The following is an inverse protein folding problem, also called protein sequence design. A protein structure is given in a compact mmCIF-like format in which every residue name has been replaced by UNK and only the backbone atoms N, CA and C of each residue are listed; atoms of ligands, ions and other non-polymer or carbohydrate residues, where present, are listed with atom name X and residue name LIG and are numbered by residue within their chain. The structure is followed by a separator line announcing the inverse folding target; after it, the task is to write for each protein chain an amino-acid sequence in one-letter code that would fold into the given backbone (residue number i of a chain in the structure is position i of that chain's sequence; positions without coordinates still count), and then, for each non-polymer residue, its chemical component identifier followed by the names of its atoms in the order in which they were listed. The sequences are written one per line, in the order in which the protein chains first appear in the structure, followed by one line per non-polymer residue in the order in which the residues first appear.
data_IF_725975540804
#
_entry.id   IF_725975540804
#
_cell.length_a   1.000
_cell.length_b   1.000
_cell.length_c   1.000
_cell.angle_alpha   90.00
_cell.angle_beta   90.00
_cell.angle_gamma   90.00
#
_symmetry.space_group_name_H-M   'P 1'
#
loop_
_entity.id
_entity.type
_entity.pdbx_description
1 polymer ?
#
# COMPACT_ATOMS: atom_id res chain seq x y z
N UNK A 1 20.09 -5.40 2.41
CA UNK A 1 20.15 -3.69 2.68
C UNK A 1 18.92 -3.25 1.51
N UNK A 2 17.94 -3.27 1.77
CA UNK A 2 16.83 -2.65 1.17
C UNK A 2 16.49 -1.09 1.08
N UNK A 3 16.05 -0.42 0.07
CA UNK A 3 16.37 1.22 -0.11
C UNK A 3 15.06 1.23 -0.28
N UNK A 4 14.60 2.47 0.64
CA UNK A 4 13.18 3.05 0.74
C UNK A 4 13.17 3.99 -0.06
N UNK A 5 12.48 4.79 -1.08
CA UNK A 5 12.43 6.17 -1.41
C UNK A 5 10.77 6.36 -1.64
N UNK A 6 10.42 7.65 -0.79
CA UNK A 6 9.51 8.05 -0.05
C UNK A 6 9.14 9.39 -0.94
N UNK A 7 8.23 9.87 -1.47
CA UNK A 7 7.76 11.64 -1.67
C UNK A 7 6.60 11.90 -1.38
N UNK A 8 6.13 13.38 -0.72
CA UNK A 8 5.00 13.32 -0.22
C UNK A 8 4.71 14.64 -1.18
N UNK A 9 3.47 14.55 -1.79
CA UNK A 9 2.92 15.81 -2.53
C UNK A 9 1.60 15.66 -2.02
N UNK A 10 1.16 17.45 -2.03
CA UNK A 10 0.01 18.01 -1.87
C UNK A 10 -1.22 18.06 -3.18
N UNK A 11 -1.97 17.67 -3.54
CA UNK A 11 -2.75 17.40 -4.48
C UNK A 11 -2.53 16.53 -5.93
N UNK A 12 -2.89 17.05 -6.76
CA UNK A 12 -3.32 15.47 -7.77
C UNK A 12 -2.06 15.50 -8.46
N UNK A 13 -1.48 14.01 -8.22
CA UNK A 13 -0.35 12.95 -8.77
C UNK A 13 -0.76 13.85 -10.31
N UNK A 14 0.52 14.53 -10.88
CA UNK A 14 0.78 14.97 -12.40
C UNK A 14 1.45 13.27 -12.88
N UNK A 15 1.43 13.25 -14.22
CA UNK A 15 2.30 12.13 -14.68
C UNK A 15 4.14 12.23 -15.09
N UNK A 16 3.91 14.13 -15.12
CA UNK A 16 4.82 14.38 -15.20
C UNK A 16 6.03 14.43 -13.96
N UNK A 17 5.13 14.38 -12.74
CA UNK A 17 5.93 13.67 -11.21
C UNK A 17 5.98 12.25 -11.20
N UNK A 18 5.11 11.90 -12.29
CA UNK A 18 5.64 10.47 -11.80
C UNK A 18 6.72 10.04 -12.68
N UNK A 19 7.05 10.70 -13.78
CA UNK A 19 8.18 10.17 -14.60
C UNK A 19 9.44 10.77 -13.68
N UNK A 20 9.31 12.09 -13.28
CA UNK A 20 10.22 12.10 -12.68
C UNK A 20 11.10 11.27 -11.46
N UNK A 21 9.43 10.83 -10.55
CA UNK A 21 9.76 9.84 -9.66
C UNK A 21 10.14 8.68 -10.35
N UNK A 22 10.49 8.09 -11.18
CA UNK A 22 10.78 6.70 -11.85
C UNK A 22 12.33 7.34 -12.46
N UNK A 23 12.93 8.61 -12.81
CA UNK A 23 14.08 8.63 -12.44
C UNK A 23 15.02 8.86 -11.46
N UNK A 24 14.26 9.28 -10.02
CA UNK A 24 14.58 8.82 -8.99
C UNK A 24 14.81 7.90 -7.96
N UNK A 25 13.89 6.99 -8.43
CA UNK A 25 13.96 5.56 -8.40
C UNK A 25 15.21 4.67 -8.72
N UNK A 26 15.66 5.51 -10.31
CA UNK A 26 16.23 4.36 -11.11
C UNK A 26 17.82 5.19 -9.96
N UNK A 27 17.74 6.26 -9.89
CA UNK A 27 19.62 7.12 -8.83
C UNK A 27 19.52 6.41 -7.88
N UNK A 28 18.29 6.81 -6.95
CA UNK A 28 17.95 5.82 -5.71
C UNK A 28 18.77 4.49 -5.11
N UNK A 29 17.90 3.53 -6.30
CA UNK A 29 18.71 2.20 -6.63
C UNK A 29 20.18 1.72 -7.02
N UNK A 30 20.69 2.80 -7.39
CA UNK A 30 22.10 2.65 -8.20
C UNK A 30 23.36 3.62 -6.95
N UNK A 31 22.59 3.85 -6.07
CA UNK A 31 23.40 4.69 -5.27
C UNK A 31 24.03 4.04 -3.82
N UNK A 32 23.19 3.15 -3.34
CA UNK A 32 24.39 1.86 -2.54
C UNK A 32 25.26 1.53 -3.29
N UNK A 33 26.57 1.20 -1.97
CA UNK A 33 28.24 0.72 -2.92
C UNK A 33 27.61 -0.75 -2.98
N UNK A 34 26.81 -1.23 -2.68
CA UNK A 34 26.46 -2.80 -2.51
C UNK A 34 26.19 -2.91 -4.14
N UNK A 35 25.04 -1.98 -4.55
CA UNK A 35 24.95 -2.33 -6.24
C UNK A 35 26.23 -1.82 -6.86
N UNK A 36 26.74 -1.19 -6.77
CA UNK A 36 27.84 -0.57 -7.31
C UNK A 36 29.40 -1.93 -7.60
N UNK A 37 28.86 -2.44 -6.30
CA UNK A 37 29.96 -3.69 -6.08
C UNK A 37 29.55 -4.59 -7.18
N UNK A 38 28.45 -5.21 -6.97
CA UNK A 38 28.35 -6.58 -7.48
C UNK A 38 26.65 -6.53 -8.74
N UNK A 39 26.19 -5.13 -8.88
CA UNK A 39 25.02 -5.21 -9.47
C UNK A 39 25.13 -3.96 -10.95
N UNK A 40 26.07 -3.94 -11.40
CA UNK A 40 26.33 -2.55 -12.25
C UNK A 40 26.00 -2.97 -14.03
N UNK A 41 26.32 -4.43 -13.76
CA UNK A 41 25.80 -5.00 -15.27
C UNK A 41 24.44 -5.44 -14.74
N UNK A 42 23.58 -5.34 -14.06
CA UNK A 42 22.17 -5.60 -14.01
C UNK A 42 21.27 -4.45 -14.30
N UNK A 43 20.20 -4.67 -15.35
CA UNK A 43 18.84 -3.97 -14.77
C UNK A 43 18.15 -3.75 -14.11
N UNK A 44 17.94 -2.47 -13.67
CA UNK A 44 17.05 -2.17 -12.95
C UNK A 44 15.75 -2.41 -13.39
N UNK A 45 14.58 -3.22 -12.71
CA UNK A 45 13.34 -3.04 -13.03
C UNK A 45 12.44 -2.36 -11.87
N UNK A 46 11.57 -1.84 -12.45
CA UNK A 46 10.29 -1.11 -11.79
C UNK A 46 9.24 -1.31 -12.26
N UNK A 47 8.62 -1.78 -11.26
CA UNK A 47 7.48 -2.50 -11.34
C UNK A 47 5.63 -2.01 -10.81
N UNK A 48 5.11 -1.58 -11.90
CA UNK A 48 4.04 -0.69 -11.17
C UNK A 48 2.82 -1.59 -11.16
N UNK A 49 1.57 -1.71 -10.71
CA UNK A 49 0.23 -1.80 -11.09
C UNK A 49 -0.47 -0.77 -12.47
N UNK A 50 -1.40 -1.77 -13.02
CA UNK A 50 -1.93 -0.69 -14.13
C UNK A 50 -3.03 0.17 -13.48
N UNK A 51 -3.00 0.85 -12.50
CA UNK A 51 -3.48 2.33 -12.41
C UNK A 51 -3.55 3.20 -13.33
N UNK A 52 -4.71 3.56 -13.10
CA UNK A 52 -4.71 4.79 -14.70
C UNK A 52 -3.52 5.76 -14.73
N UNK A 53 -3.27 6.16 -13.05
CA UNK A 53 -2.31 7.35 -13.13
C UNK A 53 -0.47 6.71 -13.90
N UNK A 54 -0.11 5.74 -14.17
CA UNK A 54 0.42 5.17 -14.14
C UNK A 54 0.66 4.91 -15.92
N UNK A 55 -0.38 4.98 -16.61
CA UNK A 55 -0.61 4.93 -17.70
C UNK A 55 0.20 5.38 -19.37
N UNK A 56 0.65 6.33 -18.92
CA UNK A 56 1.76 7.31 -19.72
C UNK A 56 3.26 7.04 -19.18
N UNK A 57 3.62 6.30 -17.75
CA UNK A 57 4.72 6.52 -17.44
C UNK A 57 5.87 6.03 -18.25
N UNK A 58 6.01 5.20 -18.77
CA UNK A 58 6.77 4.40 -19.83
C UNK A 58 7.20 5.46 -20.85
N UNK A 59 6.04 6.00 -21.77
CA UNK A 59 6.01 7.08 -22.64
C UNK A 59 6.95 8.52 -22.01
N UNK A 60 6.88 8.87 -20.78
CA UNK A 60 7.05 10.08 -20.24
C UNK A 60 8.93 9.93 -19.64
N UNK A 61 8.82 9.03 -19.14
CA UNK A 61 10.45 8.24 -18.46
C UNK A 61 11.16 8.47 -19.08
N UNK A 62 12.54 9.02 -18.55
CA UNK A 62 13.81 9.07 -19.07
C UNK A 62 14.18 7.54 -19.72
N UNK A 63 14.49 6.85 -20.99
CA UNK A 63 15.24 6.20 -21.68
C UNK A 63 16.83 5.63 -20.94
N UNK A 64 16.92 4.61 -20.20
CA UNK A 64 18.19 4.42 -19.41
C UNK A 64 18.60 2.66 -20.42
N UNK A 65 19.46 2.56 -21.01
CA UNK A 65 19.33 1.20 -21.20
C UNK A 65 19.66 0.13 -19.92
N UNK A 66 20.04 0.28 -18.94
CA UNK A 66 19.27 -0.35 -17.26
C UNK A 66 18.30 -0.60 -16.62
N UNK A 67 17.42 0.41 -17.52
CA UNK A 67 16.06 0.38 -16.67
C UNK A 67 15.14 -0.14 -17.63
N UNK A 68 14.53 -0.59 -16.87
CA UNK A 68 13.02 -1.75 -17.29
C UNK A 68 11.89 -1.14 -16.78
N UNK A 69 10.91 -0.84 -17.41
CA UNK A 69 9.56 -0.60 -17.21
C UNK A 69 8.69 -1.46 -16.79
N UNK A 70 8.13 -2.25 -15.85
CA UNK A 70 7.16 -3.79 -16.22
C UNK A 70 6.03 -2.70 -15.90
N UNK A 71 5.27 -3.14 -16.26
CA UNK A 71 3.56 -2.83 -16.08
C UNK A 71 2.74 -4.40 -15.49
N UNK A 72 2.25 -4.50 -14.30
CA UNK A 72 1.20 -5.68 -14.02
C UNK A 72 -0.20 -5.51 -14.77
N UNK A 73 -0.33 -6.80 -15.12
CA UNK A 73 -1.85 -7.02 -15.92
C UNK A 73 -2.91 -6.73 -14.54
N UNK A 74 -3.84 -6.31 -14.86
CA UNK A 74 -5.37 -5.91 -14.21
C UNK A 74 -5.33 -6.89 -13.11
N UNK A 75 -5.72 -6.49 -11.89
CA UNK A 75 -5.96 -7.47 -10.78
C UNK A 75 -4.92 -8.34 -10.03
N UNK A 76 -3.56 -7.95 -10.23
CA UNK A 76 -2.81 -8.96 -10.12
C UNK A 76 -1.91 -8.32 -8.88
N UNK A 77 -2.72 -8.43 -7.88
CA UNK A 77 -2.47 -7.63 -6.40
C UNK A 77 -1.06 -8.79 -6.03
N UNK A 78 -0.74 -10.16 -6.33
CA UNK A 78 0.09 -11.10 -5.72
C UNK A 78 0.85 -11.28 -6.48
N UNK A 79 1.05 -10.31 -7.74
CA UNK A 79 2.71 -10.28 -8.32
C UNK A 79 3.18 -8.86 -7.86
N UNK A 80 2.51 -7.55 -7.05
CA UNK A 80 3.06 -6.47 -7.00
C UNK A 80 3.66 -6.64 -5.79
N UNK A 81 5.09 -6.70 -5.45
CA UNK A 81 6.11 -6.73 -4.23
C UNK A 81 5.45 -5.32 -3.16
N UNK A 82 5.47 -4.71 -3.39
CA UNK A 82 4.88 -3.64 -2.33
C UNK A 82 3.51 -3.88 -1.47
N UNK A 83 2.61 -4.67 -2.01
CA UNK A 83 1.25 -5.43 -0.95
C UNK A 83 2.32 -5.80 -0.18
N UNK A 84 3.04 -6.79 -0.27
CA UNK A 84 3.85 -7.27 0.96
C UNK A 84 3.93 -6.38 2.23
N UNK A 85 4.73 -5.17 1.85
CA UNK A 85 5.58 -3.87 2.38
C UNK A 85 4.11 -3.53 3.55
N UNK A 86 2.78 -3.25 2.54
CA UNK A 86 1.87 -2.60 2.68
C UNK A 86 0.58 -3.20 3.61
N UNK A 87 0.89 -5.07 3.43
CA UNK A 87 0.35 -5.99 4.69
C UNK A 87 1.01 -5.80 6.35
N UNK A 88 2.68 -5.19 6.35
CA UNK A 88 2.76 -5.41 7.38
C UNK A 88 2.45 -3.65 8.01
N UNK A 89 2.50 -2.77 7.19
CA UNK A 89 2.37 -1.63 7.45
C UNK A 89 0.88 -1.35 8.23
N UNK A 90 -0.38 -1.81 7.21
CA UNK A 90 -1.56 -1.77 7.87
C UNK A 90 -1.77 -2.75 9.11
N UNK A 91 -0.97 -3.54 9.46
CA UNK A 91 -1.11 -4.36 10.42
C UNK A 91 -0.74 -3.96 11.75
N UNK A 92 0.62 -2.84 11.36
CA UNK A 92 0.55 -2.11 13.01
C UNK A 92 0.06 -1.22 12.64
N UNK A 93 -0.40 -0.34 11.78
CA UNK A 93 -1.39 0.79 11.84
C UNK A 93 -2.76 0.17 12.74
N UNK A 94 -3.32 -0.46 12.23
CA UNK A 94 -4.43 -1.39 13.33
C UNK A 94 -4.12 -1.96 14.43
N UNK A 95 -2.63 -2.53 15.15
CA UNK A 95 -2.69 -2.54 16.13
C UNK A 95 -2.59 -1.35 16.91
N UNK A 96 -2.16 -0.39 16.60
CA UNK A 96 -1.95 0.94 17.26
C UNK A 96 -3.54 1.51 17.37
N UNK A 97 -4.69 1.42 16.13
CA UNK A 97 -5.39 2.05 16.69
C UNK A 97 -6.18 1.26 17.24
N UNK A 98 -6.08 -0.30 17.75
CA UNK A 98 -6.71 -1.20 18.04
C UNK A 98 -6.56 -0.80 19.86
N UNK A 99 -5.10 -0.07 20.48
CA UNK A 99 -4.65 0.25 21.31
C UNK A 99 -5.13 1.34 22.19
N UNK A 100 -6.00 2.88 20.67
CA UNK A 100 -6.41 3.96 21.09
C UNK A 100 -7.93 3.45 20.94
N UNK A 101 -8.24 2.78 20.51
CA UNK A 101 -9.73 2.09 20.27
C UNK A 101 -10.77 2.30 21.55
N UNK A 102 -10.11 2.04 22.65
CA UNK A 102 -10.29 1.97 24.17
C UNK A 102 -10.79 3.57 24.73
N UNK A 103 -10.10 4.39 24.14
CA UNK A 103 -10.38 5.82 24.23
C UNK A 103 -11.35 6.10 23.54
N UNK A 104 -11.28 5.54 22.46
CA UNK A 104 -12.56 6.23 20.90
C UNK A 104 -13.78 5.96 21.07
N UNK A 105 -13.95 4.35 22.22
CA UNK A 105 -15.43 4.08 22.09
C UNK A 105 -15.97 4.49 23.59
N UNK A 106 -15.71 5.91 23.33
CA UNK A 106 -16.53 6.75 24.63
C UNK A 106 -17.88 7.24 23.32
N UNK A 107 -18.60 6.43 22.84
CA UNK A 107 -19.87 7.09 22.81
C UNK A 107 -20.35 7.92 23.52
N UNK A 108 -20.44 9.11 23.31
CA UNK A 108 -21.14 10.09 23.93
C UNK A 108 -22.63 9.74 23.86
N UNK A 109 -22.98 9.17 25.03
CA UNK A 109 -24.58 9.51 25.27
C UNK A 109 -25.32 10.41 25.45
N UNK A 110 -25.31 10.98 24.20
CA UNK A 110 -26.31 11.91 23.89
C UNK A 110 -27.44 11.79 23.89
N UNK A 111 -28.47 12.50 24.93
CA UNK A 111 -29.90 12.64 25.38
C UNK A 111 -30.38 12.78 23.69
N UNK A 112 -31.36 12.07 22.98
CA UNK A 112 -32.12 12.92 22.55
C UNK A 112 -33.43 14.03 22.85
N UNK A 113 -33.95 15.19 22.54
CA UNK A 113 -34.72 16.42 23.35
C UNK A 113 -35.72 15.02 23.72
N UNK A 114 -35.66 13.96 23.67
CA UNK A 114 -37.57 13.29 23.09
C UNK A 114 -37.61 12.31 23.92
N UNK A 115 -35.89 11.73 24.89
CA UNK A 115 -36.01 10.81 26.35
C UNK A 115 -36.52 9.84 25.83
N UNK A 116 -36.46 9.00 24.34
CA UNK A 116 -36.39 7.30 24.82
C UNK A 116 -35.39 6.99 24.60
N UNK A 117 -35.13 5.91 25.34
CA UNK A 117 -33.61 4.61 25.29
C UNK A 117 -34.00 3.73 23.84
N UNK A 118 -33.26 4.33 23.36
CA UNK A 118 -33.17 3.17 21.91
C UNK A 118 -32.01 2.16 22.71
N UNK A 119 -32.17 1.27 22.89
CA UNK A 119 -30.84 0.35 23.54
C UNK A 119 -30.10 -0.16 22.12
N UNK A 120 -29.02 0.13 21.37
CA UNK A 120 -28.88 -0.67 20.43
C UNK A 120 -27.76 -1.55 20.80
N UNK A 121 -28.41 -2.53 21.12
CA UNK A 121 -27.79 -3.99 21.68
C UNK A 121 -27.31 -5.00 20.76
N UNK A 122 -25.36 -4.52 20.61
CA UNK A 122 -24.53 -5.22 19.33
C UNK A 122 -24.73 -6.49 20.22
N UNK A 123 -25.39 -6.93 19.42
CA UNK A 123 -25.69 -8.43 19.41
C UNK A 123 -23.72 -9.11 19.48
N UNK A 124 -23.49 -9.56 20.97
CA UNK A 124 -22.11 -10.60 20.77
C UNK A 124 -21.50 -11.41 20.18
N UNK A 125 -21.07 -10.77 19.06
CA UNK A 125 -20.29 -11.79 17.77
C UNK A 125 -19.14 -12.01 18.55
N UNK A 126 -18.62 -12.73 19.81
CA UNK A 126 -17.08 -13.02 19.70
C UNK A 126 -16.41 -13.47 18.41
N UNK A 127 -15.69 -13.01 17.60
CA UNK A 127 -14.75 -12.82 16.38
C UNK A 127 -13.44 -12.40 17.03
N UNK A 128 -13.35 -13.17 18.24
CA UNK A 128 -11.63 -13.17 18.20
C UNK A 128 -10.83 -13.97 16.79
N UNK A 129 -10.67 -13.44 16.30
CA UNK A 129 -10.28 -14.17 14.60
C UNK A 129 -8.45 -13.40 14.97
N UNK A 130 -8.06 -13.36 15.41
CA UNK A 130 -6.63 -14.40 15.64
C UNK A 130 -6.42 -14.16 14.09
N UNK A 131 -5.19 -13.13 13.73
CA UNK A 131 -4.48 -13.26 12.95
C UNK A 131 -3.57 -14.20 12.32
N UNK A 132 -4.44 -15.65 12.12
CA UNK A 132 -3.78 -16.74 10.59
C UNK A 132 -4.97 -17.62 10.42
N UNK A 133 -5.68 -17.49 9.24
CA UNK A 133 -6.18 -18.62 9.18
C UNK A 133 -6.69 -18.15 7.58
N UNK A 134 -6.14 -19.37 6.39
CA UNK A 134 -6.76 -19.10 4.74
C UNK A 134 -7.93 -19.17 4.39
N UNK A 135 -7.88 -18.70 3.60
CA UNK A 135 -9.66 -18.73 2.52
C UNK A 135 -9.92 -20.21 2.48
N UNK A 136 -10.76 -20.04 2.92
CA UNK A 136 -12.05 -21.36 2.82
C UNK A 136 -12.90 -20.58 1.64
N UNK A 137 -12.99 -21.56 0.05
CA UNK A 137 -13.90 -21.04 -1.08
C UNK A 137 -14.55 -22.56 -0.42
N UNK A 138 -15.60 -22.01 -0.36
CA UNK A 138 -17.14 -22.96 -0.52
C UNK A 138 -17.88 -22.32 -1.90
N UNK A 139 -17.48 -23.34 -3.02
CA UNK A 139 -19.07 -23.72 -4.19
C UNK A 139 -19.60 -24.04 -4.00
N UNK A 140 -21.31 -23.51 -3.32
CA UNK A 140 -22.67 -24.36 -4.01
C UNK A 140 -23.06 -25.29 -5.05
N UNK A 141 -22.96 -26.12 -4.91
CA UNK A 141 -23.44 -27.36 -6.63
C UNK A 141 -25.32 -26.50 -6.50
#
# INVERSE_FOLDING_TARGET
MSVVLHRLQRGSIRMDSNAEFVEDIYKAAKAPAAYRANYTSNKIVIVFDNAPCHSQTEKKSTKHWGLVLLRLAPYSPICNPIEGCFSVLKSHIKAVLALEHDVLDTHPTGNDASGNRHDFRASDGDSRKCGRCLYALHHPN
#
